data_IF_536580863234
#
_entry.id   IF_536580863234
#
_cell.length_a   1.000
_cell.length_b   1.000
_cell.length_c   1.000
_cell.angle_alpha   90.00
_cell.angle_beta   90.00
_cell.angle_gamma   90.00
#
_symmetry.space_group_name_H-M   'P 1'
#
loop_
_entity.id
_entity.type
_entity.pdbx_description
1 polymer ?
#
# COMPACT_ATOMS: atom_id res chain seq x y z
N UNK A 1 -1.49 47.17 61.58
CA UNK A 1 -1.23 47.39 60.00
C UNK A 1 -1.51 46.48 59.32
N UNK A 2 -3.30 46.54 59.19
CA UNK A 2 -3.77 46.74 58.36
C UNK A 2 -3.83 45.47 57.24
N UNK A 3 -4.63 44.52 57.65
CA UNK A 3 -5.94 44.57 56.47
C UNK A 3 -5.88 44.95 55.15
N UNK A 4 -5.98 44.08 54.13
CA UNK A 4 -6.52 44.51 52.78
C UNK A 4 -7.12 42.83 52.15
N UNK A 5 -8.66 42.65 52.62
CA UNK A 5 -9.49 41.78 51.49
C UNK A 5 -9.25 40.19 50.87
N UNK A 6 -9.90 39.65 51.86
CA UNK A 6 -10.87 38.41 51.53
C UNK A 6 -11.26 39.03 50.05
N UNK A 7 -12.22 38.45 48.86
CA UNK A 7 -12.87 37.15 49.26
C UNK A 7 -12.97 36.06 47.94
N UNK A 8 -14.02 35.44 48.67
CA UNK A 8 -14.37 33.94 48.16
C UNK A 8 -14.41 33.97 46.45
N UNK A 9 -14.06 32.65 46.47
CA UNK A 9 -15.41 31.75 46.31
C UNK A 9 -15.14 30.56 46.35
N UNK A 10 -15.43 29.40 47.06
CA UNK A 10 -15.60 28.12 47.70
C UNK A 10 -17.00 27.85 47.40
N UNK A 11 -16.94 26.68 46.15
CA UNK A 11 -16.58 25.31 46.37
C UNK A 11 -16.92 24.13 45.10
N UNK A 12 -15.82 23.50 45.28
CA UNK A 12 -15.48 22.32 44.37
C UNK A 12 -14.37 21.60 44.84
N UNK A 13 -14.24 21.44 46.35
CA UNK A 13 -13.05 20.62 46.24
C UNK A 13 -13.82 19.33 47.19
N UNK A 14 -14.55 18.58 45.73
CA UNK A 14 -14.27 17.26 45.64
C UNK A 14 -14.47 16.68 44.24
N UNK A 15 -13.25 15.84 43.85
CA UNK A 15 -13.40 15.31 42.27
C UNK A 15 -12.04 15.70 41.46
N UNK A 16 -10.76 17.12 41.90
CA UNK A 16 -9.84 16.98 41.07
C UNK A 16 -8.48 17.00 42.11
N UNK A 17 -8.14 15.63 43.34
CA UNK A 17 -7.15 16.02 43.87
C UNK A 17 -6.67 13.88 43.26
N UNK A 18 -6.76 13.67 42.02
CA UNK A 18 -5.92 12.76 41.31
C UNK A 18 -5.69 13.32 40.18
N UNK A 19 -4.31 13.76 40.45
CA UNK A 19 -3.50 13.95 38.96
C UNK A 19 -3.11 12.41 38.53
N UNK A 20 -2.89 12.88 37.20
CA UNK A 20 -1.82 12.41 37.05
C UNK A 20 -1.17 13.00 35.14
N UNK A 21 -0.61 14.42 35.81
CA UNK A 21 0.56 14.94 34.64
C UNK A 21 0.46 15.22 33.32
N UNK A 22 -0.31 16.92 33.45
CA UNK A 22 0.09 17.93 32.58
C UNK A 22 0.10 17.98 31.21
N UNK A 23 -1.47 18.10 30.73
CA UNK A 23 -1.32 19.14 29.46
C UNK A 23 -3.20 19.62 29.62
N UNK A 24 -3.30 20.31 30.70
CA UNK A 24 -4.64 21.06 30.81
C UNK A 24 -4.29 22.41 29.74
N UNK A 25 -5.00 22.17 28.45
CA UNK A 25 -5.63 23.04 27.68
C UNK A 25 -7.22 23.13 27.98
N UNK A 26 -8.20 24.09 28.59
CA UNK A 26 -9.48 23.61 28.86
C UNK A 26 -10.17 23.89 27.01
N UNK A 27 -10.25 22.70 26.64
CA UNK A 27 -11.02 22.37 25.61
C UNK A 27 -12.48 22.03 25.79
N UNK A 28 -13.33 22.62 24.48
CA UNK A 28 -14.72 21.79 24.76
C UNK A 28 -14.81 21.00 24.51
N UNK A 29 -15.96 20.20 25.01
CA UNK A 29 -15.96 18.83 24.42
C UNK A 29 -16.28 18.30 22.75
N UNK A 30 -16.50 19.14 22.06
CA UNK A 30 -16.58 19.38 20.73
C UNK A 30 -14.54 18.88 19.99
N UNK A 31 -14.14 19.86 20.39
CA UNK A 31 -12.58 19.69 20.11
C UNK A 31 -11.51 18.50 20.80
N UNK A 32 -12.07 18.01 21.96
CA UNK A 32 -11.57 17.26 22.68
C UNK A 32 -12.40 16.15 22.23
N UNK A 33 -13.66 15.35 21.83
CA UNK A 33 -14.11 14.47 20.97
C UNK A 33 -13.50 14.23 19.37
N UNK A 34 -13.11 15.24 18.76
CA UNK A 34 -12.41 15.61 17.23
C UNK A 34 -11.24 14.63 17.89
N UNK A 35 -10.22 15.51 18.68
CA UNK A 35 -8.89 15.61 18.72
C UNK A 35 -8.68 13.74 19.46
N UNK A 36 -9.95 13.06 20.43
CA UNK A 36 -9.72 11.63 19.93
C UNK A 36 -9.73 10.92 19.22
N UNK A 37 -11.24 11.42 18.27
CA UNK A 37 -11.17 10.30 17.30
C UNK A 37 -9.89 10.99 16.23
N UNK A 38 -9.46 11.68 16.00
CA UNK A 38 -8.61 11.95 14.58
C UNK A 38 -7.27 11.29 15.74
N UNK A 39 -6.84 10.88 16.84
CA UNK A 39 -5.83 10.16 17.04
C UNK A 39 -6.06 9.25 17.23
N UNK A 40 -6.94 8.33 17.58
CA UNK A 40 -7.16 6.86 17.42
C UNK A 40 -7.52 5.83 16.20
N UNK A 41 -8.24 6.91 15.39
CA UNK A 41 -8.07 6.59 13.92
C UNK A 41 -7.09 6.94 12.97
N UNK A 42 -5.96 7.60 13.59
CA UNK A 42 -5.11 7.96 12.90
C UNK A 42 -5.22 8.97 11.75
N UNK A 43 -6.25 9.86 12.08
CA UNK A 43 -6.59 10.38 10.65
C UNK A 43 -5.89 12.06 10.46
N UNK A 44 -5.53 11.58 9.35
CA UNK A 44 -4.90 12.76 8.61
C UNK A 44 -6.10 13.57 7.26
N UNK A 45 -5.80 15.06 7.46
CA UNK A 45 -6.32 15.88 7.24
C UNK A 45 -5.80 16.74 6.11
N UNK A 46 -6.11 17.54 5.27
CA UNK A 46 -6.05 17.77 3.85
C UNK A 46 -6.87 19.78 4.18
N UNK A 47 -6.18 21.15 3.83
CA UNK A 47 -6.55 21.99 4.00
C UNK A 47 -6.95 21.91 2.44
N UNK A 48 -8.11 22.58 1.99
CA UNK A 48 -8.57 23.33 0.43
C UNK A 48 -8.23 24.59 0.02
N UNK A 49 -7.78 25.35 1.24
CA UNK A 49 -7.14 26.68 1.29
C UNK A 49 -5.47 27.02 1.59
N UNK A 50 -5.43 27.74 1.94
CA UNK A 50 -3.67 28.27 2.51
C UNK A 50 -3.67 27.74 3.46
N UNK A 51 -4.18 26.94 4.25
CA UNK A 51 -3.60 26.31 5.61
C UNK A 51 -3.97 27.09 6.62
N UNK A 52 -4.45 28.29 6.66
CA UNK A 52 -4.49 29.28 7.58
C UNK A 52 -6.27 29.29 8.13
N UNK A 53 -7.27 28.81 8.21
CA UNK A 53 -8.43 29.02 7.96
C UNK A 53 -9.09 29.04 9.45
N UNK A 54 -9.87 30.10 9.75
CA UNK A 54 -9.98 30.49 11.17
C UNK A 54 -11.06 29.42 11.65
N UNK A 55 -10.72 29.33 13.12
CA UNK A 55 -11.15 28.20 14.06
C UNK A 55 -11.92 28.86 15.26
N UNK A 56 -13.32 29.13 15.08
CA UNK A 56 -14.08 29.52 16.09
C UNK A 56 -15.39 28.89 16.19
N UNK A 57 -16.50 29.18 17.43
CA UNK A 57 -17.61 28.18 17.80
C UNK A 57 -18.23 27.88 16.63
N UNK A 58 -18.51 28.64 15.61
CA UNK A 58 -19.30 28.39 14.72
C UNK A 58 -18.95 27.81 13.46
N UNK A 59 -17.66 27.69 12.65
CA UNK A 59 -16.93 27.42 11.83
C UNK A 59 -15.81 26.42 12.11
N UNK A 60 -15.46 25.81 13.42
CA UNK A 60 -14.86 24.94 13.90
C UNK A 60 -14.47 23.57 12.59
N UNK A 61 -16.03 23.23 12.20
CA UNK A 61 -16.29 22.56 10.95
C UNK A 61 -15.86 22.39 10.06
N UNK A 62 -15.57 23.50 9.39
CA UNK A 62 -15.26 24.08 7.81
C UNK A 62 -14.11 23.58 7.46
N UNK A 63 -12.90 23.52 8.19
CA UNK A 63 -11.65 22.99 7.96
C UNK A 63 -11.10 22.31 9.15
N UNK A 64 -11.10 20.58 9.06
CA UNK A 64 -10.28 19.30 10.00
C UNK A 64 -8.96 19.99 10.06
N UNK A 65 -8.35 20.10 9.22
CA UNK A 65 -7.12 20.46 8.83
C UNK A 65 -6.60 21.44 9.96
N UNK A 66 -6.93 22.86 9.84
CA UNK A 66 -6.63 23.83 10.35
C UNK A 66 -6.97 24.01 11.89
N UNK A 67 -8.16 23.05 12.37
CA UNK A 67 -8.87 22.72 13.08
C UNK A 67 -7.92 21.47 14.61
N UNK A 68 -7.41 20.69 13.71
CA UNK A 68 -6.91 19.58 14.20
C UNK A 68 -5.07 20.24 14.62
N UNK A 69 -4.41 20.88 13.39
CA UNK A 69 -3.32 21.91 13.78
C UNK A 69 -3.36 23.15 15.06
N UNK A 70 -4.77 23.48 15.29
CA UNK A 70 -5.11 24.40 16.39
C UNK A 70 -4.95 23.54 17.63
N UNK A 71 -5.76 22.28 17.45
CA UNK A 71 -5.86 21.53 18.95
C UNK A 71 -3.98 20.95 19.20
N UNK A 72 -3.40 20.86 17.89
CA UNK A 72 -1.82 20.40 18.73
C UNK A 72 -1.10 22.09 18.75
N UNK A 73 -1.14 22.62 18.75
CA UNK A 73 -0.82 24.21 18.85
C UNK A 73 -1.15 24.58 19.98
N UNK A 74 -2.30 24.38 20.93
CA UNK A 74 -3.35 24.77 22.07
C UNK A 74 -2.69 23.14 22.83
N UNK A 75 -1.58 22.61 22.38
CA UNK A 75 -1.24 21.70 23.38
C UNK A 75 -1.75 20.11 23.59
N UNK A 76 -2.73 19.67 22.97
CA UNK A 76 -3.13 18.63 22.78
C UNK A 76 -2.19 17.48 22.57
N UNK A 77 -1.95 16.72 23.47
CA UNK A 77 -0.87 15.47 22.85
C UNK A 77 -1.36 14.41 22.24
N UNK A 78 -0.53 13.48 21.53
CA UNK A 78 -1.52 12.32 20.78
C UNK A 78 -1.44 11.48 21.91
N UNK A 79 0.01 11.31 22.46
CA UNK A 79 0.22 10.34 23.30
C UNK A 79 -1.09 10.03 24.76
N UNK A 80 -1.38 11.26 25.17
CA UNK A 80 -2.43 11.73 26.24
C UNK A 80 -3.52 10.41 25.60
N UNK A 81 -3.89 10.37 24.29
CA UNK A 81 -5.33 9.48 24.05
C UNK A 81 -4.72 7.49 24.05
N UNK A 82 -5.54 7.25 25.40
CA UNK A 82 -5.49 6.17 25.56
C UNK A 82 -6.56 5.27 24.53
N UNK A 83 -6.17 3.81 24.24
CA UNK A 83 -6.88 2.80 23.44
C UNK A 83 -8.11 2.28 23.66
N UNK A 84 -8.90 1.62 22.98
CA UNK A 84 -10.26 1.47 23.43
C UNK A 84 -10.15 0.25 24.28
N UNK A 85 -10.97 0.32 25.65
CA UNK A 85 -10.71 -0.96 26.09
C UNK A 85 -12.35 -1.52 25.26
N UNK A 86 -11.58 -2.46 24.83
CA UNK A 86 -12.65 -3.93 24.47
C UNK A 86 -13.69 -4.21 25.33
N UNK A 87 -15.00 -3.95 25.67
CA UNK A 87 -15.94 -4.84 26.68
C UNK A 87 -16.36 -6.13 25.52
N UNK A 88 -16.44 -6.98 26.41
CA UNK A 88 -16.67 -8.21 25.45
C UNK A 88 -17.85 -8.36 25.94
N UNK A 89 -18.90 -8.25 24.87
CA UNK A 89 -20.17 -8.86 25.27
C UNK A 89 -21.00 -9.77 23.85
N UNK A 90 -20.90 -10.43 24.13
CA UNK A 90 -22.16 -11.18 23.45
C UNK A 90 -22.76 -11.58 22.04
N UNK A 91 -22.48 -12.50 21.27
CA UNK A 91 -23.12 -13.47 20.28
C UNK A 91 -24.64 -13.56 21.00
N UNK A 92 -25.55 -13.13 20.43
CA UNK A 92 -27.35 -13.55 20.55
C UNK A 92 -27.78 -13.05 19.84
N UNK A 93 -27.70 -12.62 18.30
CA UNK A 93 -29.12 -12.34 17.29
C UNK A 93 -28.70 -13.00 16.07
N UNK A 94 -28.68 -14.21 16.08
CA UNK A 94 -28.75 -15.03 14.98
C UNK A 94 -29.23 -16.23 14.88
N UNK A 95 -30.80 -16.46 16.03
CA UNK A 95 -32.15 -17.29 15.63
C UNK A 95 -32.86 -16.58 16.00
N UNK A 96 -33.91 -16.60 14.98
CA UNK A 96 -35.45 -16.31 15.51
C UNK A 96 -35.41 -15.37 14.56
N UNK A 97 -35.95 -15.52 12.96
CA UNK A 97 -37.04 -14.80 12.23
C UNK A 97 -36.91 -15.06 11.07
N UNK A 98 -37.21 -16.53 10.25
CA UNK A 98 -37.81 -17.03 9.21
C UNK A 98 -39.49 -17.03 9.36
N UNK A 99 -39.68 -15.73 8.40
CA UNK A 99 -41.42 -15.56 7.78
C UNK A 99 -42.27 -14.51 8.05
N UNK A 100 -42.64 -13.98 6.71
CA UNK A 100 -44.02 -13.16 6.47
C UNK A 100 -43.56 -11.72 6.30
N UNK A 101 -44.44 -11.34 5.20
CA UNK A 101 -44.36 -10.25 5.09
C UNK A 101 -44.77 -9.21 5.95
N UNK A 102 -44.48 -7.60 5.89
CA UNK A 102 -45.35 -6.44 5.58
C UNK A 102 -44.88 -5.30 5.38
N UNK A 103 -44.85 -4.72 4.06
CA UNK A 103 -44.41 -3.61 3.48
C UNK A 103 -44.76 -2.07 4.00
N UNK A 104 -44.04 -1.16 4.80
CA UNK A 104 -44.85 0.25 4.63
C UNK A 104 -43.57 1.09 4.56
N UNK A 105 -43.35 1.84 3.42
CA UNK A 105 -42.51 3.37 3.32
C UNK A 105 -42.06 4.16 3.93
N UNK A 106 -40.71 3.75 4.17
CA UNK A 106 -40.15 5.63 4.96
C UNK A 106 -39.50 5.76 4.36
N UNK A 107 -39.70 6.98 3.55
CA UNK A 107 -38.51 8.25 2.94
C UNK A 107 -37.42 8.19 3.86
N UNK A 108 -36.37 7.61 3.95
CA UNK A 108 -34.85 7.99 4.27
C UNK A 108 -33.89 8.75 3.30
N UNK A 109 -33.79 9.79 3.14
CA UNK A 109 -32.50 10.63 2.68
C UNK A 109 -31.78 9.71 3.28
N UNK A 110 -30.67 8.85 2.13
CA UNK A 110 -29.66 8.65 2.42
C UNK A 110 -28.66 9.35 2.78
N UNK A 111 -28.46 9.66 3.76
CA UNK A 111 -27.37 10.14 4.37
C UNK A 111 -26.19 9.55 4.12
N UNK A 112 -25.94 10.37 3.00
CA UNK A 112 -24.58 9.95 2.48
C UNK A 112 -23.86 10.18 3.71
N UNK A 113 -22.69 8.60 4.29
CA UNK A 113 -21.89 8.38 4.53
C UNK A 113 -20.60 9.24 4.37
N UNK A 114 -20.83 10.15 4.80
CA UNK A 114 -19.43 11.40 4.46
C UNK A 114 -18.39 10.79 5.18
N UNK A 115 -17.53 9.60 4.89
CA UNK A 115 -16.41 9.00 4.82
C UNK A 115 -15.64 9.34 3.86
N UNK A 116 -15.65 10.20 3.44
CA UNK A 116 -14.45 10.71 2.23
C UNK A 116 -13.42 10.58 2.98
N UNK A 117 -13.04 9.18 2.70
CA UNK A 117 -11.53 8.21 3.02
C UNK A 117 -10.29 9.46 1.93
N UNK A 118 -10.51 10.77 2.03
CA UNK A 118 -9.67 11.65 1.00
C UNK A 118 -8.15 11.73 1.86
N UNK A 119 -7.33 10.40 1.45
CA UNK A 119 -6.39 10.63 1.70
C UNK A 119 -5.64 9.04 0.84
N UNK A 120 -4.70 9.48 -0.19
CA UNK A 120 -4.42 8.73 -1.23
C UNK A 120 -4.33 7.43 -0.74
N UNK A 121 -5.31 6.72 -1.22
CA UNK A 121 -6.04 5.36 -0.53
C UNK A 121 -5.24 4.02 -1.55
N UNK A 122 -4.24 2.95 -1.30
CA UNK A 122 -4.27 2.17 -1.85
C UNK A 122 -5.16 1.57 -2.49
N UNK A 123 -5.73 1.72 -3.77
CA UNK A 123 -7.02 0.88 -4.13
C UNK A 123 -6.08 -0.47 -4.81
N UNK A 124 -6.34 -1.63 -4.46
CA UNK A 124 -5.88 -2.60 -5.50
C UNK A 124 -6.14 -2.88 -6.68
N UNK A 125 -7.36 -2.61 -7.27
CA UNK A 125 -7.80 -2.35 -8.51
C UNK A 125 -7.06 -1.23 -9.36
N UNK A 126 -6.71 -0.09 -8.53
CA UNK A 126 -5.56 0.53 -9.39
C UNK A 126 -4.24 -0.10 -9.21
N UNK A 127 -3.75 -0.84 -8.60
CA UNK A 127 -2.58 -1.54 -8.56
C UNK A 127 -2.58 -2.80 -10.03
N UNK A 128 -3.83 -3.52 -10.10
CA UNK A 128 -4.13 -4.74 -10.75
C UNK A 128 -4.20 -3.82 -12.52
N UNK A 129 -4.74 -2.40 -12.55
CA UNK A 129 -4.47 -1.74 -13.60
C UNK A 129 -3.29 -0.99 -14.52
N UNK A 130 -2.59 -0.92 -13.22
CA UNK A 130 -1.08 -0.72 -13.56
C UNK A 130 -0.66 -1.86 -14.54
N UNK A 131 -1.00 -2.85 -14.02
CA UNK A 131 -0.35 -4.45 -14.79
C UNK A 131 -0.91 -4.47 -15.59
N UNK A 132 -2.17 -4.41 -15.98
CA UNK A 132 -2.85 -4.55 -17.37
C UNK A 132 -2.25 -3.16 -17.93
N UNK A 133 -1.95 -2.14 -17.93
CA UNK A 133 -1.04 -1.07 -18.38
C UNK A 133 0.34 -1.44 -19.09
N UNK A 134 0.92 -2.35 -18.12
CA UNK A 134 2.30 -2.20 -18.66
C UNK A 134 2.32 -3.07 -19.32
N UNK A 135 1.44 -4.42 -18.83
CA UNK A 135 1.27 -5.81 -20.21
C UNK A 135 1.00 -5.33 -21.46
N UNK A 136 -0.40 -3.93 -21.72
CA UNK A 136 -0.43 -3.29 -23.12
C UNK A 136 0.71 -2.72 -23.86
N UNK A 137 1.04 -1.48 -23.31
CA UNK A 137 2.51 -0.98 -23.19
C UNK A 137 3.45 -1.83 -23.99
N UNK A 138 4.03 -2.97 -23.84
CA UNK A 138 5.07 -3.75 -24.06
C UNK A 138 4.53 -5.03 -25.08
N UNK A 139 3.58 -4.75 -25.31
CA UNK A 139 2.73 -5.92 -25.95
C UNK A 139 3.31 -6.15 -27.75
N UNK A 140 3.63 -4.51 -28.01
CA UNK A 140 4.11 -4.01 -29.81
C UNK A 140 5.77 -3.86 -29.79
N UNK A 141 6.43 -4.42 -28.69
CA UNK A 141 7.54 -4.29 -28.62
C UNK A 141 8.23 -5.34 -29.20
N UNK A 142 8.45 -5.83 -30.48
CA UNK A 142 9.57 -6.59 -30.50
C UNK A 142 10.83 -6.66 -30.76
N UNK A 143 11.76 -7.13 -29.85
CA UNK A 143 13.06 -6.94 -29.58
C UNK A 143 13.40 -7.53 -30.82
N UNK A 144 14.18 -7.38 -31.98
CA UNK A 144 14.35 -7.92 -33.12
C UNK A 144 15.91 -9.06 -32.79
N UNK A 145 16.72 -8.62 -31.46
CA UNK A 145 17.40 -9.49 -31.01
C UNK A 145 16.72 -10.91 -29.74
N UNK A 146 17.25 -11.93 -30.56
CA UNK A 146 17.65 -13.19 -29.13
C UNK A 146 17.88 -12.86 -28.20
N UNK A 147 19.30 -11.79 -27.89
CA UNK A 147 19.54 -11.86 -26.64
C UNK A 147 19.42 -11.23 -25.38
N UNK A 148 19.23 -11.93 -24.35
CA UNK A 148 18.38 -11.48 -23.21
C UNK A 148 19.74 -9.91 -22.95
N UNK A 149 20.65 -10.38 -22.79
CA UNK A 149 22.11 -9.65 -22.66
C UNK A 149 21.93 -8.53 -23.17
N UNK A 150 21.46 -8.46 -24.53
CA UNK A 150 21.83 -7.04 -25.38
C UNK A 150 21.05 -5.95 -24.40
N UNK A 151 22.17 -4.71 -24.45
CA UNK A 151 21.54 -3.38 -23.99
C UNK A 151 20.63 -2.99 -24.30
N UNK A 152 19.65 -3.33 -25.53
CA UNK A 152 18.84 -2.44 -25.82
C UNK A 152 17.08 -3.94 -24.92
N UNK A 153 17.60 -5.01 -24.63
CA UNK A 153 17.05 -6.37 -23.88
C UNK A 153 16.70 -5.28 -22.44
N UNK A 154 18.06 -5.30 -21.82
CA UNK A 154 17.61 -4.61 -20.51
C UNK A 154 17.17 -3.07 -20.44
N UNK A 155 17.80 -2.29 -21.25
CA UNK A 155 16.77 -1.00 -21.50
C UNK A 155 15.68 -0.60 -21.11
N UNK A 156 14.80 -1.96 -22.42
CA UNK A 156 13.51 -1.82 -22.34
C UNK A 156 12.97 -2.33 -21.14
N UNK A 157 13.57 -3.44 -20.58
CA UNK A 157 13.37 -4.34 -19.49
C UNK A 157 13.18 -3.18 -17.98
N UNK A 158 13.96 -2.40 -18.06
CA UNK A 158 14.29 -0.82 -17.05
C UNK A 158 13.05 -0.41 -17.17
N UNK A 159 12.92 -0.04 -18.23
CA UNK A 159 11.37 0.87 -18.57
C UNK A 159 10.56 0.48 -18.51
N UNK A 160 10.02 -0.81 -18.92
CA UNK A 160 9.24 -1.28 -18.26
C UNK A 160 8.65 -1.37 -16.60
N UNK A 161 9.55 -2.12 -15.81
CA UNK A 161 9.85 -1.80 -14.31
C UNK A 161 9.18 -0.43 -14.03
N UNK A 162 9.92 0.40 -14.92
CA UNK A 162 9.83 2.07 -14.40
C UNK A 162 8.83 2.91 -14.87
N UNK A 163 8.07 2.06 -15.85
CA UNK A 163 6.58 2.40 -16.00
C UNK A 163 5.65 2.19 -14.90
N UNK A 164 5.60 0.51 -15.18
CA UNK A 164 4.75 0.01 -13.95
C UNK A 164 4.77 0.75 -12.72
N UNK A 165 6.17 0.71 -12.00
CA UNK A 165 5.89 1.36 -10.59
C UNK A 165 5.78 2.72 -10.76
N UNK A 166 6.32 3.91 -11.64
CA UNK A 166 5.06 5.55 -11.46
C UNK A 166 3.53 4.87 -11.93
N UNK A 167 3.11 4.10 -12.42
CA UNK A 167 1.15 3.71 -12.66
C UNK A 167 0.85 3.51 -11.14
N UNK A 168 2.02 3.15 -9.61
CA UNK A 168 1.49 2.42 -8.38
C UNK A 168 1.15 3.79 -7.97
N UNK A 169 -0.20 3.79 -6.94
CA UNK A 169 -0.40 4.39 -5.93
C UNK A 169 0.44 5.07 -4.98
N UNK A 170 0.43 6.66 -5.10
CA UNK A 170 1.75 6.88 -4.49
C UNK A 170 3.42 6.62 -4.31
N UNK A 171 3.68 5.63 -5.37
CA UNK A 171 5.20 5.28 -5.74
C UNK A 171 6.18 7.38 -5.88
N UNK A 172 5.00 7.61 -7.06
CA UNK A 172 5.83 8.93 -7.13
C UNK A 172 5.56 9.68 -6.09
N UNK A 173 5.31 9.75 -5.01
CA UNK A 173 5.21 10.79 -3.57
C UNK A 173 6.81 10.36 -2.87
N UNK A 174 7.18 9.19 -3.31
CA UNK A 174 8.97 8.54 -3.04
C UNK A 174 9.83 9.68 -3.49
N UNK A 175 11.23 9.77 -2.60
CA UNK A 175 12.39 10.31 -3.18
C UNK A 175 12.43 9.35 -4.52
N UNK A 176 12.73 10.43 -5.70
CA UNK A 176 13.41 9.25 -6.61
C UNK A 176 14.95 8.75 -6.49
N UNK A 177 15.29 8.96 -5.38
CA UNK A 177 16.66 7.92 -5.41
C UNK A 177 16.02 6.71 -4.17
N UNK A 178 15.29 7.18 -3.70
CA UNK A 178 14.49 5.53 -2.92
C UNK A 178 13.87 4.87 -3.42
N UNK A 179 13.23 5.39 -4.96
CA UNK A 179 12.37 5.36 -6.06
C UNK A 179 13.45 3.84 -6.68
N UNK A 180 14.68 4.38 -7.34
CA UNK A 180 15.23 3.90 -7.99
C UNK A 180 16.11 2.64 -6.87
N UNK A 181 15.96 3.05 -5.60
CA UNK A 181 16.82 1.50 -5.08
C UNK A 181 15.84 0.88 -4.64
N UNK A 182 14.29 1.23 -4.53
CA UNK A 182 13.19 -0.02 -4.53
C UNK A 182 13.59 -1.16 -5.77
N UNK A 183 13.21 -0.08 -6.90
CA UNK A 183 13.65 -0.79 -8.40
C UNK A 183 14.72 -1.67 -8.20
N UNK A 184 15.86 -1.52 -7.88
CA UNK A 184 17.25 -1.83 -7.78
C UNK A 184 17.52 -3.19 -7.01
N UNK A 185 16.61 -3.66 -6.03
CA UNK A 185 16.79 -4.43 -5.02
C UNK A 185 15.74 -5.33 -5.74
N UNK A 186 14.62 -5.07 -5.65
CA UNK A 186 13.52 -5.75 -6.25
C UNK A 186 13.56 -6.45 -7.14
N UNK A 187 14.14 -6.01 -8.50
CA UNK A 187 14.24 -6.18 -9.78
C UNK A 187 13.80 -7.11 -10.18
N UNK A 188 14.47 -8.46 -9.49
CA UNK A 188 14.92 -9.83 -10.20
C UNK A 188 13.56 -11.05 -9.17
N UNK A 189 12.92 -10.20 -8.57
CA UNK A 189 11.73 -10.53 -7.92
C UNK A 189 10.47 -10.15 -8.35
N UNK A 190 10.75 -9.04 -8.72
CA UNK A 190 9.70 -8.26 -9.57
C UNK A 190 9.38 -9.01 -10.99
N UNK A 191 10.51 -9.64 -11.55
CA UNK A 191 10.89 -9.83 -13.17
C UNK A 191 10.44 -11.50 -13.05
N UNK A 192 10.35 -12.05 -11.87
CA UNK A 192 10.58 -13.92 -12.13
C UNK A 192 8.69 -13.82 -11.30
N UNK A 193 8.32 -12.67 -10.57
CA UNK A 193 7.01 -12.84 -10.07
C UNK A 193 5.84 -12.94 -11.48
N UNK A 194 6.24 -11.65 -12.32
CA UNK A 194 5.54 -11.73 -13.72
C UNK A 194 5.74 -13.19 -14.36
N UNK A 195 6.87 -13.34 -14.46
CA UNK A 195 7.16 -14.93 -15.33
C UNK A 195 6.17 -15.80 -14.68
N UNK A 196 6.25 -16.09 -13.58
CA UNK A 196 5.71 -17.11 -12.67
C UNK A 196 4.16 -17.23 -13.12
N UNK A 197 3.93 -15.88 -12.71
CA UNK A 197 2.46 -16.22 -13.12
C UNK A 197 1.42 -15.75 -14.10
N UNK A 198 2.45 -15.34 -15.39
CA UNK A 198 1.79 -16.08 -16.60
C UNK A 198 2.24 -16.83 -17.37
N UNK A 199 3.59 -17.62 -17.28
CA UNK A 199 3.74 -19.06 -17.85
C UNK A 199 2.61 -19.81 -17.60
N UNK A 200 2.66 -20.88 -18.45
CA UNK A 200 2.41 -22.30 -18.08
C UNK A 200 2.90 -23.21 -17.66
N UNK A 201 2.09 -24.37 -17.35
CA UNK A 201 2.33 -25.55 -16.31
C UNK A 201 3.74 -25.81 -17.52
N UNK A 202 4.33 -26.15 -18.73
CA UNK A 202 5.22 -26.37 -19.78
C UNK A 202 6.21 -25.65 -20.13
N UNK A 203 5.82 -24.86 -19.90
CA UNK A 203 6.83 -23.60 -21.03
C UNK A 203 6.56 -22.27 -20.20
N UNK A 204 8.03 -21.36 -20.03
CA UNK A 204 8.10 -20.33 -19.58
C UNK A 204 7.78 -19.10 -20.19
N UNK A 205 6.99 -18.25 -19.81
CA UNK A 205 6.72 -16.96 -21.10
C UNK A 205 7.70 -15.46 -20.33
N UNK A 206 8.93 -15.76 -20.93
CA UNK A 206 9.41 -15.01 -20.89
C UNK A 206 9.68 -13.39 -21.44
N UNK A 207 9.81 -12.37 -20.98
CA UNK A 207 9.77 -11.32 -21.45
C UNK A 207 11.10 -11.08 -22.77
N UNK A 208 11.40 -10.32 -23.74
CA UNK A 208 9.72 -9.77 -24.33
C UNK A 208 9.47 -11.27 -25.66
N UNK A 209 8.36 -11.43 -25.18
CA UNK A 209 7.72 -12.29 -25.99
C UNK A 209 8.76 -14.09 -26.15
N UNK A 210 9.47 -14.32 -25.35
CA UNK A 210 10.39 -15.39 -25.88
C UNK A 210 9.74 -16.29 -24.98
N UNK A 211 9.36 -17.61 -25.38
CA UNK A 211 8.61 -18.56 -25.08
C UNK A 211 9.66 -19.37 -24.93
N UNK A 212 10.03 -20.30 -23.69
CA UNK A 212 11.11 -20.95 -23.27
C UNK A 212 10.44 -22.23 -22.78
N UNK A 213 10.81 -23.47 -23.63
CA UNK A 213 10.23 -24.64 -23.31
C UNK A 213 11.54 -25.83 -22.63
N UNK A 214 11.33 -26.81 -22.22
CA UNK A 214 11.99 -27.46 -21.24
C UNK A 214 13.20 -27.96 -21.93
N UNK A 215 13.22 -27.89 -23.17
CA UNK A 215 14.26 -28.54 -24.43
C UNK A 215 15.24 -27.55 -24.21
N UNK A 216 14.26 -26.44 -24.41
CA UNK A 216 15.42 -24.89 -24.65
C UNK A 216 16.43 -25.12 -23.43
N UNK A 217 15.85 -25.28 -22.22
CA UNK A 217 16.31 -25.32 -20.73
C UNK A 217 17.37 -26.16 -21.11
N UNK A 218 17.16 -26.64 -21.88
CA UNK A 218 18.19 -28.23 -21.55
C UNK A 218 19.33 -28.42 -22.35
N UNK A 219 19.38 -27.32 -23.75
CA UNK A 219 20.23 -26.58 -24.38
C UNK A 219 21.11 -25.62 -23.94
N UNK A 220 20.33 -24.60 -23.00
CA UNK A 220 21.09 -23.90 -22.32
C UNK A 220 21.86 -23.95 -21.25
N UNK A 221 21.75 -25.25 -20.44
CA UNK A 221 22.18 -26.00 -19.41
C UNK A 221 21.18 -25.93 -18.15
N UNK A 222 20.26 -25.05 -18.42
CA UNK A 222 19.21 -23.95 -17.10
C UNK A 222 18.06 -24.62 -16.56
N UNK A 223 17.61 -26.34 -17.59
CA UNK A 223 16.95 -27.14 -16.86
C UNK A 223 16.35 -27.47 -15.69
N UNK A 224 17.29 -27.67 -14.99
CA UNK A 224 16.81 -27.36 -13.29
C UNK A 224 16.64 -25.96 -12.54
N UNK A 225 16.71 -24.87 -13.40
CA UNK A 225 16.19 -24.20 -12.40
C UNK A 225 14.83 -23.37 -13.25
N UNK A 226 14.84 -23.88 -14.66
CA UNK A 226 13.34 -23.68 -15.06
C UNK A 226 12.23 -25.04 -15.21
N UNK A 227 12.67 -26.21 -14.27
CA UNK A 227 11.80 -27.29 -13.87
C UNK A 227 11.52 -26.56 -12.16
N UNK A 228 11.90 -26.07 -11.45
CA UNK A 228 12.09 -25.06 -10.02
C UNK A 228 10.99 -24.11 -10.30
N UNK A 229 11.11 -23.02 -10.86
CA UNK A 229 10.19 -22.14 -11.57
C UNK A 229 9.04 -22.64 -11.74
N UNK A 230 9.36 -23.73 -12.65
CA UNK A 230 7.83 -24.42 -13.20
C UNK A 230 6.65 -24.75 -12.03
N UNK A 231 7.78 -25.38 -10.93
CA UNK A 231 7.19 -26.51 -9.63
C UNK A 231 6.80 -26.12 -8.83
N UNK A 232 7.56 -24.99 -7.99
CA UNK A 232 8.01 -24.39 -7.12
C UNK A 232 7.08 -22.88 -6.67
N UNK A 233 7.07 -22.22 -8.31
CA UNK A 233 6.09 -20.53 -8.54
C UNK A 233 4.77 -20.89 -9.68
N UNK A 234 4.90 -21.29 -10.53
CA UNK A 234 3.97 -21.28 -11.47
C UNK A 234 2.82 -22.00 -11.44
N UNK A 235 3.25 -23.68 -11.35
CA UNK A 235 2.21 -24.45 -10.91
C UNK A 235 1.60 -24.25 -9.28
N UNK A 236 2.19 -23.70 -8.25
CA UNK A 236 1.74 -22.97 -7.41
C UNK A 236 0.67 -22.30 -7.17
N UNK A 237 0.77 -21.37 -7.75
CA UNK A 237 0.23 -20.01 -8.23
C UNK A 237 -0.87 -20.56 -8.72
N UNK A 238 -0.92 -21.21 -9.79
CA UNK A 238 -2.26 -22.28 -10.46
C UNK A 238 -3.08 -22.74 -9.57
N UNK A 239 -2.44 -23.77 -9.01
CA UNK A 239 -3.08 -24.38 -7.93
C UNK A 239 -4.02 -23.45 -6.53
N UNK A 240 -3.53 -22.30 -6.29
CA UNK A 240 -4.25 -21.84 -5.63
C UNK A 240 -5.08 -20.68 -6.24
N UNK A 241 -4.97 -20.42 -8.08
CA UNK A 241 -6.10 -19.96 -8.59
C UNK A 241 -5.40 -18.19 -8.30
N UNK A 242 -4.20 -18.16 -8.25
CA UNK A 242 -4.14 -16.78 -8.09
C UNK A 242 -4.79 -15.93 -8.90
N UNK A 243 -5.23 -14.50 -8.81
CA UNK A 243 -5.96 -13.25 -9.74
C UNK A 243 -4.55 -12.45 -10.23
N UNK A 244 -5.18 -11.69 -11.05
CA UNK A 244 -4.36 -10.46 -11.33
C UNK A 244 -4.25 -9.61 -10.18
N UNK A 245 -4.97 -9.35 -9.18
CA UNK A 245 -5.19 -8.40 -8.09
C UNK A 245 -4.42 -9.27 -7.10
N UNK A 246 -4.14 -10.11 -6.73
CA UNK A 246 -3.40 -11.16 -5.68
C UNK A 246 -2.13 -10.59 -6.40
N UNK A 247 -1.55 -11.30 -7.54
CA UNK A 247 -0.29 -10.71 -8.06
C UNK A 247 0.46 -9.83 -7.82
N UNK A 248 -0.39 -8.91 -8.45
CA UNK A 248 0.11 -7.47 -8.17
C UNK A 248 0.41 -6.86 -6.93
N UNK A 249 -0.64 -7.14 -6.44
CA UNK A 249 -0.28 -6.50 -4.77
C UNK A 249 0.50 -7.45 -4.40
N UNK A 250 1.21 -8.48 -4.41
CA UNK A 250 2.57 -9.16 -3.97
C UNK A 250 3.76 -8.94 -4.44
N UNK A 251 3.26 -8.39 -6.27
CA UNK A 251 4.57 -7.27 -6.63
C UNK A 251 4.96 -6.14 -6.09
N UNK A 252 3.87 -5.34 -5.79
CA UNK A 252 3.40 -4.06 -5.11
C UNK A 252 4.41 -4.66 -3.31
N UNK A 253 4.01 -4.90 -2.65
CA UNK A 253 5.12 -5.64 -1.50
C UNK A 253 6.25 -6.10 -1.90
N UNK A 254 6.50 -6.60 -2.88
CA UNK A 254 8.16 -6.92 -3.09
C UNK A 254 9.11 -5.44 -3.46
N UNK A 255 8.49 -4.50 -4.40
CA UNK A 255 8.63 -3.04 -4.54
C UNK A 255 8.92 -2.36 -3.13
N UNK A 256 7.93 -2.40 -2.28
CA UNK A 256 7.62 -1.18 -1.10
C UNK A 256 8.78 -2.34 0.22
N UNK A 257 10.04 -2.67 -0.01
CA UNK A 257 10.68 -2.93 0.62
C UNK A 257 11.62 -1.80 1.62
N UNK A 258 10.92 -2.18 3.19
CA UNK A 258 11.71 -0.84 3.84
C UNK A 258 13.14 -1.68 4.48
N UNK A 259 13.61 -2.83 3.49
CA UNK A 259 14.90 -3.51 4.36
C UNK A 259 15.68 -2.97 3.72
N UNK A 260 15.57 -2.24 2.58
CA UNK A 260 16.80 -1.84 1.34
C UNK A 260 17.52 -1.12 1.88
N UNK A 261 18.69 -1.18 1.65
CA UNK A 261 20.13 -0.27 2.24
C UNK A 261 20.12 1.13 1.59
N UNK A 262 20.50 2.20 2.46
CA UNK A 262 20.57 3.37 1.67
C UNK A 262 19.12 3.98 1.38
N UNK A 263 18.12 3.43 2.14
CA UNK A 263 16.78 3.88 2.05
C UNK A 263 16.70 5.74 2.84
N UNK A 264 16.23 6.66 2.39
CA UNK A 264 16.17 8.17 3.08
C UNK A 264 14.90 7.77 3.95
N UNK A 265 13.92 7.78 3.33
CA UNK A 265 12.23 7.69 4.29
C UNK A 265 11.88 6.14 4.65
N UNK A 266 12.78 5.22 5.61
CA UNK A 266 12.16 3.90 5.66
C UNK A 266 10.67 3.96 5.79
N UNK A 267 10.09 4.94 6.67
CA UNK A 267 8.63 4.97 7.25
C UNK A 267 7.77 5.28 6.67
N UNK A 268 8.14 5.59 5.42
CA UNK A 268 7.13 6.16 4.03
C UNK A 268 7.00 4.54 3.21
N UNK A 269 8.30 3.52 3.28
CA UNK A 269 7.65 3.20 2.43
C UNK A 269 7.13 1.71 2.99
N UNK A 270 8.21 1.30 4.32
CA UNK A 270 7.03 0.66 5.09
C UNK A 270 5.52 0.58 5.50
N UNK A 271 5.16 2.03 5.80
CA UNK A 271 3.90 2.43 5.52
C UNK A 271 2.92 2.29 4.28
N UNK A 272 3.59 1.64 3.39
CA UNK A 272 2.54 1.42 2.01
C UNK A 272 3.35 0.13 1.72
N UNK A 273 3.93 -0.19 2.41
CA UNK A 273 3.59 -2.04 2.33
C UNK A 273 2.88 -2.16 3.19
N UNK A 274 2.67 -1.73 4.39
CA UNK A 274 1.53 -2.02 5.19
C UNK A 274 0.39 -2.18 4.59
N UNK A 275 0.04 -1.16 4.46
CA UNK A 275 -1.39 -1.01 3.27
C UNK A 275 -1.59 -1.68 2.13
N UNK A 276 -0.45 -1.90 1.47
CA UNK A 276 -1.03 -3.11 0.29
C UNK A 276 -1.40 -4.34 1.00
N UNK A 277 -0.38 -4.74 2.18
CA UNK A 277 -0.80 -5.61 3.01
C UNK A 277 -1.89 -6.41 3.76
N UNK A 278 -2.46 -5.08 4.24
CA UNK A 278 -3.87 -5.05 4.73
C UNK A 278 -4.85 -5.33 3.78
N UNK A 279 -4.34 -4.03 2.71
CA UNK A 279 -5.77 -4.49 1.01
C UNK A 279 -5.62 -5.62 0.95
N UNK A 280 -4.75 -6.70 0.55
CA UNK A 280 -4.45 -7.95 0.28
C UNK A 280 -5.13 -8.93 0.91
N UNK A 281 -5.22 -8.99 2.45
CA UNK A 281 -5.85 -9.53 3.32
C UNK A 281 -7.33 -9.26 3.39
N UNK A 282 -7.86 -8.11 3.15
CA UNK A 282 -9.01 -7.64 3.04
C UNK A 282 -9.55 -8.31 1.96
N UNK A 283 -8.94 -7.95 0.66
CA UNK A 283 -9.45 -8.39 -0.74
C UNK A 283 -9.42 -10.75 -0.77
N UNK A 284 -8.55 -10.66 0.08
CA UNK A 284 -8.93 -12.75 0.34
C UNK A 284 -10.20 -12.66 0.66
N UNK A 285 -10.06 -11.72 2.06
CA UNK A 285 -11.43 -12.16 3.01
C UNK A 285 -12.94 -11.92 2.22
N UNK A 286 -12.71 -10.77 1.43
CA UNK A 286 -14.12 -10.40 0.78
C UNK A 286 -14.12 -11.64 -0.79
N UNK A 287 -13.28 -11.89 -1.67
CA UNK A 287 -13.72 -12.79 -2.86
C UNK A 287 -13.27 -14.56 -2.66
N UNK A 288 -12.89 -14.56 -1.34
CA UNK A 288 -12.56 -16.00 -1.41
C UNK A 288 -12.92 -16.46 0.49
N UNK A 289 -13.94 -16.43 0.80
CA UNK A 289 -14.38 -16.51 2.15
C UNK A 289 -14.21 -17.63 2.59
N UNK A 290 -14.31 -18.46 1.74
CA UNK A 290 -14.46 -20.32 2.13
C UNK A 290 -12.54 -20.67 2.40
N UNK A 291 -11.80 -19.52 2.37
CA UNK A 291 -9.92 -20.08 2.38
C UNK A 291 -9.86 -18.54 3.14
N UNK A 292 -9.97 -19.26 4.31
CA UNK A 292 -9.55 -18.50 5.58
C UNK A 292 -7.96 -18.21 5.49
N UNK A 293 -7.22 -19.13 4.90
CA UNK A 293 -5.41 -19.14 5.02
C UNK A 293 -5.28 -18.81 3.58
N UNK A 294 -5.90 -17.54 2.94
CA UNK A 294 -5.56 -17.42 1.31
C UNK A 294 -4.21 -16.87 1.35
N UNK A 295 -4.08 -15.46 2.47
CA UNK A 295 -3.44 -14.57 2.60
C UNK A 295 -1.93 -15.56 2.70
N UNK A 296 -2.18 -15.80 3.94
CA UNK A 296 -0.82 -16.47 4.19
C UNK A 296 -0.46 -17.46 3.39
N UNK A 297 -1.39 -18.15 2.36
CA UNK A 297 -0.65 -19.07 1.58
C UNK A 297 -0.11 -18.10 0.48
N UNK A 298 -0.65 -16.89 -0.18
CA UNK A 298 0.48 -16.30 -1.40
C UNK A 298 1.22 -15.79 -0.59
N UNK A 299 1.36 -15.28 0.86
CA UNK A 299 2.71 -14.86 1.22
C UNK A 299 3.84 -16.30 1.71
N UNK A 300 3.10 -17.49 2.09
CA UNK A 300 4.03 -18.46 1.48
C UNK A 300 4.42 -18.85 0.13
N UNK A 301 4.44 -17.97 -0.83
CA UNK A 301 4.86 -18.05 -2.07
C UNK A 301 6.13 -17.20 -2.14
N UNK A 302 6.06 -16.21 -1.36
CA UNK A 302 7.41 -15.15 -1.44
C UNK A 302 8.99 -15.73 -1.25
N UNK A 303 8.77 -16.65 -0.16
CA UNK A 303 10.39 -17.33 -0.02
C UNK A 303 11.03 -18.10 -1.05
N UNK A 304 10.11 -18.93 -1.61
CA UNK A 304 10.76 -19.83 -2.44
C UNK A 304 10.67 -18.78 -4.11
N UNK A 305 10.36 -17.65 -4.09
CA UNK A 305 10.19 -16.49 -5.17
C UNK A 305 11.90 -15.91 -4.81
N UNK A 306 11.90 -15.47 -3.70
CA UNK A 306 13.41 -15.02 -3.58
C UNK A 306 14.68 -15.69 -3.51
N UNK A 307 14.41 -17.18 -3.25
CA UNK A 307 14.86 -17.77 -3.15
C UNK A 307 15.60 -18.88 -4.92
N UNK A 308 14.63 -18.35 -5.78
CA UNK A 308 14.80 -18.78 -7.04
C UNK A 308 15.35 -18.02 -7.70
N UNK A 309 14.81 -16.40 -7.52
CA UNK A 309 15.21 -15.26 -8.41
C UNK A 309 16.35 -14.47 -7.91
N UNK A 310 17.05 -14.69 -7.13
CA UNK A 310 18.54 -14.81 -6.60
C UNK A 310 19.40 -16.03 -7.62
N UNK A 311 18.94 -17.06 -7.36
CA UNK A 311 19.64 -18.12 -7.89
C UNK A 311 19.14 -17.48 -9.86
N UNK A 312 18.38 -17.02 -10.02
CA UNK A 312 18.26 -16.41 -11.80
C UNK A 312 19.35 -14.94 -12.00
N UNK A 313 18.88 -14.75 -10.63
CA UNK A 313 20.13 -12.89 -11.35
C UNK A 313 21.62 -13.57 -10.89
N UNK A 314 21.91 -14.96 -10.75
CA UNK A 314 23.37 -15.12 -10.70
C UNK A 314 23.73 -15.86 -12.15
N UNK A 315 22.35 -16.02 -13.07
CA UNK A 315 22.83 -16.93 -14.09
C UNK A 315 22.05 -16.26 -15.05
N UNK A 316 23.07 -15.77 -16.22
CA UNK A 316 22.86 -14.70 -17.16
C UNK A 316 21.78 -15.30 -18.50
N UNK A 317 21.07 -16.50 -18.21
CA UNK A 317 20.18 -17.39 -18.78
C UNK A 317 18.66 -16.83 -18.90
N UNK A 318 18.07 -16.51 -17.80
CA UNK A 318 16.51 -16.14 -17.27
C UNK A 318 15.94 -14.81 -17.28
N UNK A 319 16.66 -14.04 -16.53
CA UNK A 319 16.37 -12.52 -16.35
C UNK A 319 17.52 -11.88 -17.01
N UNK A 320 17.16 -10.42 -17.07
CA UNK A 320 18.60 -9.65 -17.62
C UNK A 320 19.26 -9.47 -16.12
N UNK A 321 21.03 -8.62 -16.73
CA UNK A 321 21.32 -7.99 -15.75
C UNK A 321 20.78 -7.13 -14.64
N UNK A 322 21.09 -6.96 -13.60
CA UNK A 322 20.84 -6.04 -12.43
C UNK A 322 20.91 -4.55 -13.07
N UNK A 323 20.21 -4.18 -13.43
CA UNK A 323 20.04 -2.35 -13.77
C UNK A 323 21.00 -1.38 -12.57
N UNK A 324 21.78 -0.32 -13.14
CA UNK A 324 21.99 0.11 -11.94
C UNK A 324 21.14 1.70 -11.40
N UNK A 325 21.91 2.08 -10.15
CA UNK A 325 20.71 2.89 -9.43
C UNK A 325 20.92 4.55 -10.23
N UNK A 326 22.22 4.48 -11.44
CA UNK A 326 22.09 5.54 -12.00
C UNK A 326 21.24 5.97 -12.85
N UNK A 327 21.12 4.59 -13.39
CA UNK A 327 20.29 4.07 -15.23
C UNK A 327 18.55 4.64 -14.96
N UNK A 328 18.75 3.77 -13.57
CA UNK A 328 17.07 3.76 -13.03
C UNK A 328 16.46 5.17 -12.50
N UNK A 329 17.61 6.54 -12.33
CA UNK A 329 17.68 7.27 -11.77
C UNK A 329 17.13 8.20 -13.26
N UNK A 330 18.03 8.02 -14.20
CA UNK A 330 18.24 8.85 -15.18
C UNK A 330 16.95 8.15 -15.96
N UNK A 331 16.05 6.72 -15.99
CA UNK A 331 14.74 6.18 -16.78
C UNK A 331 13.83 7.44 -15.54
N UNK A 332 13.78 7.43 -14.86
CA UNK A 332 12.97 7.54 -13.75
C UNK A 332 12.85 9.24 -14.36
N UNK A 333 13.36 9.97 -14.12
CA UNK A 333 13.36 11.33 -14.33
C UNK A 333 13.01 11.48 -15.71
N UNK A 334 13.46 11.34 -16.57
CA UNK A 334 12.71 11.22 -18.11
C UNK A 334 11.49 10.59 -18.31
N UNK A 335 10.85 9.75 -17.34
CA UNK A 335 9.61 9.38 -17.96
C UNK A 335 8.14 10.26 -16.98
N UNK A 336 9.05 10.68 -15.86
CA UNK A 336 8.55 11.77 -14.62
C UNK A 336 7.86 12.78 -15.86
N UNK A 337 9.00 13.59 -16.34
CA UNK A 337 9.12 14.74 -17.19
C UNK A 337 7.73 14.50 -18.49
N UNK A 338 7.95 12.88 -19.38
CA UNK A 338 7.20 12.64 -19.87
C UNK A 338 5.56 13.17 -19.76
N UNK A 339 5.51 12.15 -18.47
CA UNK A 339 3.66 11.98 -17.90
C UNK A 339 3.34 13.54 -17.57
N UNK A 340 4.63 14.11 -16.70
CA UNK A 340 3.83 15.84 -16.90
C UNK A 340 3.46 16.77 -18.06
N UNK A 341 4.19 16.58 -19.15
CA UNK A 341 4.08 16.85 -20.79
C UNK A 341 2.84 16.33 -21.01
N UNK A 342 2.28 15.13 -20.97
CA UNK A 342 1.13 14.87 -21.62
C UNK A 342 -0.60 14.64 -20.58
N UNK A 343 0.14 16.07 -19.93
CA UNK A 343 -1.27 16.01 -18.65
C UNK A 343 -1.56 17.44 -19.13
N UNK A 344 -0.35 18.46 -20.02
CA UNK A 344 -0.72 19.38 -19.80
C UNK A 344 -0.94 19.42 -21.56
#
# INVERSE_FOLDING_TARGET
LLQNFFPAIFPFLNYCFFKKFFSINCSCEGCKGFFKRTVRKDLIYLCRENRNCIIDKRQRNRCQYCRYRKCQSMGMKREAVQEERQSSRTDITKMLTSSGQRHITTNQMEAESTSTYGGLEIQLERIAAAEEASEVLFSNIKIESNDISSCESLEWQMIRMVEWALMLPSFNEILVEDQARLIRFGWHELILADIAYRSTGNKLLLWPERVMERNDAEILGCRIIFDRIINELTVRLKDLDVDRVEIAALRCAILYNPSVSGLRNVPVVESLRDKVMVCLEDYCRQHHPAQTQRFAKLLLRMPALRSLSLHCAENDGFIITAPTIQDLIRVLIQRQNLSVQRNL
#
